data_IF_557534187614
#
_entry.id   IF_557534187614
#
_cell.length_a   1.000
_cell.length_b   1.000
_cell.length_c   1.000
_cell.angle_alpha   90.00
_cell.angle_beta   90.00
_cell.angle_gamma   90.00
#
_symmetry.space_group_name_H-M   'P 1'
#
loop_
_entity.id
_entity.type
_entity.pdbx_description
1 polymer ?
#
# COMPACT_ATOMS: atom_id res chain seq x y z
N UNK A 1 -33.88 -21.77 33.81
CA UNK A 1 -33.10 -21.86 32.31
C UNK A 1 -31.92 -20.59 32.31
N UNK A 2 -30.84 -21.47 32.60
CA UNK A 2 -30.06 -20.64 32.99
C UNK A 2 -29.24 -19.57 31.86
N UNK A 3 -29.11 -18.18 32.47
CA UNK A 3 -27.82 -17.77 32.39
C UNK A 3 -27.38 -18.04 30.70
N UNK A 4 -28.05 -17.52 30.02
CA UNK A 4 -26.67 -17.04 28.17
C UNK A 4 -26.86 -15.78 28.20
N UNK A 5 -27.40 -14.82 28.47
CA UNK A 5 -27.75 -13.24 28.28
C UNK A 5 -26.64 -12.47 28.06
N UNK A 6 -25.24 -12.80 28.42
CA UNK A 6 -23.99 -12.07 28.82
C UNK A 6 -22.88 -12.56 28.02
N UNK A 7 -23.01 -13.14 26.82
CA UNK A 7 -21.78 -13.27 26.02
C UNK A 7 -21.04 -12.24 25.60
N UNK A 8 -20.05 -11.69 25.51
CA UNK A 8 -19.68 -10.90 24.49
C UNK A 8 -19.54 -10.87 23.21
N UNK A 9 -20.57 -10.05 22.23
CA UNK A 9 -20.75 -9.92 21.51
C UNK A 9 -19.73 -10.52 19.99
N UNK A 10 -20.81 -10.90 19.21
CA UNK A 10 -19.75 -11.83 17.95
C UNK A 10 -20.49 -13.18 17.08
N UNK A 11 -19.73 -13.47 16.70
CA UNK A 11 -19.47 -14.69 16.34
C UNK A 11 -18.28 -15.55 16.06
N UNK A 12 -18.67 -16.79 17.39
CA UNK A 12 -17.44 -17.85 16.81
C UNK A 12 -17.29 -18.19 15.43
N UNK A 13 -15.87 -17.95 15.37
CA UNK A 13 -15.16 -18.16 14.40
C UNK A 13 -13.65 -18.91 14.51
N UNK A 14 -13.00 -19.53 13.51
CA UNK A 14 -11.37 -20.56 13.50
C UNK A 14 -10.49 -20.00 12.55
N UNK A 15 -9.57 -19.36 12.99
CA UNK A 15 -8.45 -19.03 12.30
C UNK A 15 -7.64 -20.04 11.40
N UNK A 16 -8.70 -20.30 9.96
CA UNK A 16 -8.00 -21.77 9.12
C UNK A 16 -6.43 -21.06 8.44
N UNK A 17 -6.19 -19.75 7.94
CA UNK A 17 -5.24 -19.74 6.74
C UNK A 17 -4.65 -18.75 7.50
N UNK A 18 -3.50 -18.32 6.91
CA UNK A 18 -2.91 -16.73 7.14
C UNK A 18 -1.70 -17.10 6.22
N UNK A 19 -2.20 -15.84 5.13
CA UNK A 19 -0.94 -15.44 4.46
C UNK A 19 -1.06 -14.34 4.50
N UNK A 20 0.64 -14.19 3.43
CA UNK A 20 1.03 -13.26 3.65
C UNK A 20 1.63 -12.75 1.69
N UNK A 21 1.92 -11.44 1.69
CA UNK A 21 1.88 -10.73 0.41
C UNK A 21 3.11 -9.63 0.53
N UNK A 22 4.11 -9.68 0.17
CA UNK A 22 5.15 -8.02 0.30
C UNK A 22 5.41 -8.23 -1.45
N UNK A 23 5.43 -6.61 -1.27
CA UNK A 23 5.20 -5.99 -2.73
C UNK A 23 6.27 -4.99 -2.55
N UNK A 24 7.33 -4.43 -3.76
CA UNK A 24 8.41 -3.68 -3.93
C UNK A 24 7.88 -2.75 -5.26
N UNK A 25 7.44 -1.49 -5.43
CA UNK A 25 7.50 -0.99 -6.33
C UNK A 25 8.85 -0.96 -7.21
N UNK A 26 8.84 -0.99 -8.45
CA UNK A 26 10.49 -0.80 -9.10
C UNK A 26 10.58 0.65 -9.99
N UNK A 27 11.03 1.68 -9.53
CA UNK A 27 10.58 2.84 -10.51
C UNK A 27 11.68 2.93 -11.35
N UNK A 28 11.73 3.84 -12.16
CA UNK A 28 12.10 4.16 -13.45
C UNK A 28 11.94 6.06 -13.65
N UNK A 29 13.00 6.39 -13.85
CA UNK A 29 12.78 8.27 -13.85
C UNK A 29 12.33 8.45 -15.48
N UNK A 30 11.41 9.11 -15.93
CA UNK A 30 11.25 9.36 -17.29
C UNK A 30 11.05 11.07 -17.19
N UNK A 31 11.00 11.58 -18.36
CA UNK A 31 10.95 12.98 -19.06
C UNK A 31 9.36 12.98 -18.99
N UNK A 32 8.98 13.67 -17.83
CA UNK A 32 7.53 13.83 -17.95
C UNK A 32 7.56 15.74 -18.41
N UNK A 33 6.61 15.61 -19.57
CA UNK A 33 6.24 16.92 -19.85
C UNK A 33 5.37 17.76 -19.31
N UNK A 34 5.99 19.07 -18.79
CA UNK A 34 4.58 20.00 -17.72
C UNK A 34 4.74 21.56 -18.98
N UNK A 35 3.98 22.28 -18.19
CA UNK A 35 3.86 23.70 -18.89
C UNK A 35 3.50 24.90 -17.32
N UNK A 36 4.21 25.76 -17.29
CA UNK A 36 3.88 26.84 -16.40
C UNK A 36 4.35 27.72 -17.00
N UNK A 37 4.15 29.23 -16.34
CA UNK A 37 4.70 30.91 -16.86
C UNK A 37 6.41 30.70 -16.51
N UNK A 38 6.95 30.62 -17.36
CA UNK A 38 8.60 30.67 -17.11
C UNK A 38 9.37 31.24 -15.98
N UNK A 39 8.88 32.16 -15.18
CA UNK A 39 9.28 32.58 -13.64
C UNK A 39 8.79 30.82 -12.20
N UNK A 40 7.97 30.42 -13.32
CA UNK A 40 7.60 29.12 -12.01
C UNK A 40 8.15 27.90 -12.48
N UNK A 41 9.13 27.88 -13.44
CA UNK A 41 9.47 26.35 -13.55
C UNK A 41 9.65 26.12 -12.40
N UNK A 42 9.69 24.74 -12.51
CA UNK A 42 10.25 24.30 -10.79
C UNK A 42 12.04 23.83 -11.15
N UNK A 43 12.53 23.07 -10.01
CA UNK A 43 13.92 23.13 -10.07
C UNK A 43 14.12 21.99 -10.61
N UNK A 44 15.12 21.58 -11.90
CA UNK A 44 15.52 20.66 -12.22
C UNK A 44 14.91 20.88 -13.91
N UNK A 45 13.64 21.55 -14.39
CA UNK A 45 13.00 21.52 -15.66
C UNK A 45 13.84 21.28 -16.45
N UNK A 46 14.09 21.23 -17.28
CA UNK A 46 14.46 21.25 -18.83
C UNK A 46 13.46 22.19 -19.66
N UNK A 47 13.81 23.29 -20.10
CA UNK A 47 13.43 24.18 -21.26
C UNK A 47 12.97 23.21 -22.46
N UNK A 48 12.08 23.38 -23.20
CA UNK A 48 11.57 22.46 -24.16
C UNK A 48 11.40 24.01 -24.87
N UNK A 49 10.21 24.82 -25.24
CA UNK A 49 9.74 26.02 -25.84
C UNK A 49 9.19 26.68 -24.60
N UNK A 50 9.29 28.07 -25.29
CA UNK A 50 8.59 29.34 -25.31
C UNK A 50 7.76 29.96 -25.88
N UNK A 51 6.55 30.43 -25.32
CA UNK A 51 5.30 31.39 -26.12
C UNK A 51 4.93 32.46 -25.40
N UNK A 52 5.05 33.54 -26.22
CA UNK A 52 4.64 34.73 -25.54
C UNK A 52 2.89 34.35 -25.46
N UNK A 53 2.12 34.40 -24.19
CA UNK A 53 1.26 34.83 -24.12
C UNK A 53 0.41 35.55 -23.19
N UNK A 54 -1.35 36.35 -23.19
CA UNK A 54 -1.94 36.69 -21.94
C UNK A 54 -2.00 35.79 -20.73
N UNK A 55 -1.49 36.13 -19.51
CA UNK A 55 -1.76 35.72 -18.56
C UNK A 55 -3.68 36.07 -18.14
N UNK A 56 -4.53 34.53 -18.38
CA UNK A 56 -5.89 34.67 -17.86
C UNK A 56 -6.53 35.18 -16.61
N UNK A 57 -5.12 35.31 -15.58
CA UNK A 57 -5.42 35.75 -14.24
C UNK A 57 -5.76 37.26 -13.93
N UNK A 58 -4.63 38.16 -14.80
CA UNK A 58 -4.14 38.88 -15.21
C UNK A 58 -3.05 39.83 -14.30
N UNK A 59 -2.48 38.34 -13.43
CA UNK A 59 -1.84 38.65 -12.10
C UNK A 59 0.19 39.20 -12.91
N UNK A 60 0.06 38.69 -13.95
CA UNK A 60 1.59 39.07 -14.53
C UNK A 60 1.27 40.25 -15.83
N UNK A 61 2.34 40.74 -15.81
CA UNK A 61 3.11 41.99 -17.04
C UNK A 61 2.31 41.12 -18.05
N UNK A 62 1.50 42.20 -19.41
CA UNK A 62 1.13 41.50 -20.70
C UNK A 62 2.40 42.34 -21.77
N UNK A 63 3.14 41.40 -22.72
CA UNK A 63 3.17 39.75 -22.52
C UNK A 63 4.05 39.63 -21.86
N UNK A 64 3.49 38.05 -21.11
CA UNK A 64 4.58 37.34 -20.35
C UNK A 64 4.81 35.86 -20.78
N UNK A 65 6.09 35.85 -20.65
CA UNK A 65 6.64 34.44 -21.04
C UNK A 65 5.77 32.50 -20.45
N UNK A 66 5.24 31.84 -21.17
CA UNK A 66 4.63 30.64 -20.89
C UNK A 66 5.64 30.02 -21.62
N UNK A 67 5.82 28.76 -20.45
CA UNK A 67 7.51 27.64 -21.07
C UNK A 67 6.55 26.13 -21.16
N UNK A 68 6.84 24.99 -21.89
CA UNK A 68 7.07 23.75 -21.72
C UNK A 68 8.27 22.96 -21.32
N UNK A 69 7.75 22.25 -20.78
CA UNK A 69 9.30 21.92 -20.01
C UNK A 69 8.83 20.52 -20.10
N UNK A 70 10.54 19.48 -19.25
CA UNK A 70 10.28 18.26 -19.35
C UNK A 70 10.98 18.06 -17.42
N UNK A 71 10.57 17.49 -17.02
CA UNK A 71 11.06 17.55 -15.48
C UNK A 71 11.23 15.43 -15.31
N UNK A 72 12.45 14.97 -14.82
CA UNK A 72 12.84 14.23 -14.91
C UNK A 72 11.75 13.47 -13.32
N UNK A 73 10.72 12.65 -13.71
CA UNK A 73 9.97 12.08 -12.51
C UNK A 73 10.54 10.59 -11.84
N UNK A 74 10.18 9.99 -11.12
CA UNK A 74 10.40 9.20 -10.51
C UNK A 74 8.57 8.64 -10.90
N UNK A 75 8.30 7.22 -11.71
CA UNK A 75 7.03 6.27 -11.51
C UNK A 75 7.63 5.09 -11.67
N UNK A 76 6.89 4.49 -11.02
CA UNK A 76 6.18 3.14 -10.65
C UNK A 76 6.09 2.14 -12.37
N UNK A 77 7.41 1.73 -12.65
CA UNK A 77 7.36 0.65 -13.61
C UNK A 77 6.74 -0.67 -13.42
N UNK A 78 6.76 -1.43 -12.83
CA UNK A 78 6.16 -2.76 -12.03
C UNK A 78 6.56 -2.83 -10.61
N UNK A 79 5.55 -3.95 -10.15
CA UNK A 79 5.94 -4.33 -8.58
C UNK A 79 6.22 -5.67 -9.17
N UNK A 80 7.36 -5.95 -7.93
CA UNK A 80 8.02 -7.08 -8.06
C UNK A 80 6.77 -7.96 -6.63
N UNK A 81 6.61 -9.23 -6.65
CA UNK A 81 5.69 -9.44 -5.32
C UNK A 81 6.18 -10.58 -4.88
N UNK A 82 6.04 -11.51 -3.92
CA UNK A 82 6.08 -12.59 -3.53
C UNK A 82 5.08 -12.74 -2.37
N UNK A 83 4.50 -14.02 -2.40
CA UNK A 83 3.42 -14.65 -1.64
C UNK A 83 3.78 -15.99 -1.23
N UNK A 84 3.05 -15.83 0.02
CA UNK A 84 3.23 -16.84 1.23
C UNK A 84 2.15 -17.50 2.18
N UNK A 85 2.29 -18.91 2.78
CA UNK A 85 1.14 -19.41 3.70
C UNK A 85 1.74 -19.63 4.82
N UNK A 86 1.55 -19.42 6.06
CA UNK A 86 2.12 -19.97 7.27
C UNK A 86 2.19 -21.66 6.92
N UNK A 87 3.62 -21.97 7.45
CA UNK A 87 4.54 -21.65 8.37
C UNK A 87 5.56 -20.81 7.59
N UNK A 88 5.74 -20.94 6.23
CA UNK A 88 6.76 -20.22 5.31
C UNK A 88 6.66 -18.67 6.08
N UNK A 89 7.77 -18.32 6.78
CA UNK A 89 7.99 -16.73 6.69
C UNK A 89 7.88 -15.93 5.76
N UNK A 90 7.76 -14.48 5.72
CA UNK A 90 7.56 -13.77 4.87
C UNK A 90 8.62 -13.19 4.43
N UNK A 91 8.92 -13.58 3.01
CA UNK A 91 10.68 -12.54 2.27
C UNK A 91 10.32 -11.85 1.55
N UNK A 92 10.58 -10.59 1.45
CA UNK A 92 10.55 -10.07 0.52
C UNK A 92 11.02 -10.05 -1.39
N UNK A 93 10.64 -9.89 -2.19
CA UNK A 93 11.26 -10.07 -3.51
C UNK A 93 12.79 -9.60 -3.72
N UNK A 94 13.55 -10.55 -4.29
CA UNK A 94 14.59 -9.61 -4.92
C UNK A 94 14.84 -9.41 -6.33
N UNK A 95 13.99 -8.16 -6.90
CA UNK A 95 14.11 -8.09 -8.44
C UNK A 95 15.24 -7.83 -9.12
N UNK A 96 15.54 -8.30 -9.76
CA UNK A 96 16.80 -7.59 -10.40
C UNK A 96 16.97 -6.22 -11.38
N UNK A 97 17.22 -5.52 -10.88
CA UNK A 97 17.47 -4.09 -11.45
C UNK A 97 17.68 -4.03 -12.77
N UNK A 98 17.14 -3.38 -13.69
CA UNK A 98 17.86 -2.75 -14.82
C UNK A 98 18.88 -1.94 -15.13
N UNK A 99 20.10 -1.93 -14.74
CA UNK A 99 21.26 -0.62 -15.14
C UNK A 99 20.95 -0.03 -15.90
N UNK A 100 20.32 0.81 -16.32
CA UNK A 100 19.46 1.46 -17.48
C UNK A 100 20.61 1.19 -18.36
N UNK A 101 20.43 1.41 -20.16
CA UNK A 101 21.52 2.06 -21.17
C UNK A 101 21.64 3.24 -20.99
N UNK A 102 22.83 3.96 -21.76
CA UNK A 102 23.18 5.50 -21.59
C UNK A 102 22.13 6.43 -22.20
N UNK A 103 20.83 6.13 -22.63
CA UNK A 103 19.49 6.89 -22.92
C UNK A 103 18.78 6.97 -21.76
N UNK A 104 18.33 5.55 -20.74
CA UNK A 104 17.59 5.31 -19.85
C UNK A 104 18.16 5.27 -18.08
N UNK A 105 17.37 6.03 -18.05
CA UNK A 105 17.87 5.87 -16.41
C UNK A 105 17.54 4.32 -15.41
N UNK A 106 18.59 4.68 -14.52
CA UNK A 106 18.42 3.13 -13.97
C UNK A 106 17.79 3.15 -13.70
N UNK A 107 16.96 1.93 -13.20
CA UNK A 107 15.69 1.39 -11.70
C UNK A 107 16.43 1.44 -10.57
N UNK A 108 15.47 1.67 -9.51
CA UNK A 108 15.92 2.28 -8.01
C UNK A 108 14.30 0.99 -7.75
N UNK A 109 14.86 0.69 -6.68
CA UNK A 109 13.64 0.03 -5.81
C UNK A 109 12.58 1.42 -4.90
N UNK A 110 11.54 1.64 -5.06
CA UNK A 110 10.87 2.25 -4.51
C UNK A 110 10.06 1.76 -3.17
N UNK A 111 8.37 2.40 -2.93
CA UNK A 111 7.72 2.22 -1.39
C UNK A 111 7.61 0.18 -1.83
N UNK A 112 7.85 -0.36 -0.28
CA UNK A 112 7.12 -1.40 0.06
C UNK A 112 5.65 -1.57 0.54
N UNK A 113 5.30 -2.78 0.03
CA UNK A 113 3.85 -2.64 0.82
C UNK A 113 4.03 -4.09 1.35
N UNK A 114 3.14 -4.17 2.51
CA UNK A 114 3.15 -5.72 3.33
C UNK A 114 1.31 -5.76 3.33
N UNK A 115 1.13 -6.67 3.33
CA UNK A 115 -0.06 -7.51 3.31
C UNK A 115 -0.41 -8.90 4.31
N UNK A 116 -0.38 -8.95 5.12
CA UNK A 116 -0.73 -9.61 6.33
C UNK A 116 -2.23 -10.28 6.45
N UNK A 117 -2.55 -11.35 6.20
CA UNK A 117 -4.04 -11.43 6.12
C UNK A 117 -4.64 -12.87 6.66
N UNK A 118 -5.43 -12.80 7.59
CA UNK A 118 -6.11 -14.51 7.92
C UNK A 118 -7.30 -14.13 7.51
N UNK A 119 -7.75 -15.35 7.23
CA UNK A 119 -9.09 -16.47 6.63
C UNK A 119 -9.66 -16.74 8.43
N UNK A 120 -10.87 -16.16 8.48
CA UNK A 120 -11.41 -16.89 9.60
C UNK A 120 -12.97 -17.34 9.16
N UNK A 121 -12.95 -18.61 9.69
CA UNK A 121 -14.46 -19.19 9.26
C UNK A 121 -15.14 -19.40 10.25
N UNK A 122 -16.60 -18.99 10.29
CA UNK A 122 -17.28 -19.96 11.30
C UNK A 122 -18.00 -20.98 11.14
N UNK A 123 -18.56 -21.18 11.75
CA UNK A 123 -19.42 -23.04 11.60
C UNK A 123 -20.55 -23.18 10.46
N UNK A 124 -21.17 -21.71 10.09
CA UNK A 124 -21.79 -21.92 9.43
C UNK A 124 -20.98 -21.93 8.05
N UNK A 125 -20.13 -21.95 8.09
CA UNK A 125 -19.14 -21.79 6.19
C UNK A 125 -18.93 -20.05 5.69
N UNK A 126 -19.50 -19.20 6.69
CA UNK A 126 -19.50 -18.04 6.39
C UNK A 126 -17.44 -17.70 6.76
N UNK A 127 -17.38 -17.34 5.65
CA UNK A 127 -15.56 -16.90 5.88
C UNK A 127 -15.55 -15.42 5.75
N UNK A 128 -14.29 -15.02 6.42
CA UNK A 128 -13.88 -13.31 6.63
C UNK A 128 -12.05 -13.14 6.20
N UNK A 129 -11.78 -12.28 5.88
CA UNK A 129 -10.52 -11.62 5.11
C UNK A 129 -10.18 -10.47 6.39
N UNK A 130 -9.12 -11.06 7.41
CA UNK A 130 -8.73 -9.51 8.31
C UNK A 130 -7.32 -9.30 7.71
N UNK A 131 -6.68 -7.96 7.79
CA UNK A 131 -5.64 -7.70 7.92
C UNK A 131 -4.85 -7.60 9.13
N UNK A 132 -4.24 -7.98 9.04
CA UNK A 132 -2.87 -7.42 10.84
C UNK A 132 -1.85 -7.00 10.50
N UNK A 133 -1.15 -6.17 11.57
CA UNK A 133 0.02 -6.28 11.71
C UNK A 133 1.14 -7.31 11.47
N UNK A 134 2.11 -7.06 10.58
CA UNK A 134 3.48 -8.65 11.03
C UNK A 134 3.41 -9.14 12.47
N UNK A 135 3.34 -8.36 13.57
CA UNK A 135 3.69 -8.49 15.10
C UNK A 135 2.24 -9.59 15.11
N UNK A 136 1.50 -9.05 15.24
CA UNK A 136 -0.26 -9.70 15.53
C UNK A 136 -0.24 -10.71 14.68
N UNK A 137 -0.21 -11.04 12.78
CA UNK A 137 -0.27 -11.95 12.23
C UNK A 137 0.72 -13.17 12.76
N UNK A 138 1.56 -13.15 13.61
CA UNK A 138 3.10 -14.05 13.80
C UNK A 138 2.59 -14.65 14.81
N UNK A 139 2.01 -14.00 16.08
CA UNK A 139 1.06 -14.23 17.41
C UNK A 139 0.47 -15.03 17.12
N UNK A 140 -0.87 -15.41 16.15
CA UNK A 140 -1.85 -16.19 16.16
C UNK A 140 -1.66 -16.86 15.78
N UNK A 141 -1.68 -18.28 16.03
CA UNK A 141 -1.70 -19.71 15.64
C UNK A 141 -3.21 -19.90 14.45
N UNK A 142 -2.59 -20.64 13.93
CA UNK A 142 -3.72 -21.78 12.98
C UNK A 142 -4.60 -22.20 14.14
N UNK A 143 -5.74 -22.23 13.63
CA UNK A 143 -6.63 -23.15 14.92
C UNK A 143 -7.31 -22.10 15.62
N UNK A 144 -6.61 -21.05 15.79
CA UNK A 144 -7.49 -20.46 17.20
C UNK A 144 -8.56 -19.78 17.05
N UNK A 145 -9.63 -20.06 18.10
CA UNK A 145 -11.24 -20.25 18.13
C UNK A 145 -11.50 -18.81 18.91
N UNK A 146 -12.34 -17.53 18.48
CA UNK A 146 -12.39 -16.82 18.88
C UNK A 146 -13.91 -15.82 18.69
N UNK A 147 -14.41 -14.86 18.99
CA UNK A 147 -15.42 -14.20 18.68
C UNK A 147 -14.88 -13.30 17.77
N UNK A 148 -15.91 -12.95 16.45
CA UNK A 148 -15.54 -11.83 15.85
C UNK A 148 -16.43 -10.58 15.62
N UNK A 149 -16.39 -9.53 15.97
CA UNK A 149 -17.47 -8.90 15.95
C UNK A 149 -17.87 -8.69 14.62
N UNK A 150 -19.08 -9.07 14.02
CA UNK A 150 -20.02 -8.40 13.08
C UNK A 150 -21.12 -6.98 12.88
N UNK A 151 -20.45 -6.44 11.93
CA UNK A 151 -21.64 -5.06 11.97
C UNK A 151 -23.44 -5.64 11.56
N UNK A 152 -24.26 -4.85 11.50
CA UNK A 152 -25.42 -5.34 10.38
C UNK A 152 -25.62 -5.38 9.38
N UNK A 153 -24.04 -5.65 8.56
CA UNK A 153 -24.32 -5.86 7.05
C UNK A 153 -23.63 -7.25 6.94
N UNK A 154 -22.92 -7.74 7.79
CA UNK A 154 -22.17 -8.59 7.84
C UNK A 154 -20.35 -8.39 7.85
N UNK A 155 -20.22 -7.07 7.96
CA UNK A 155 -19.06 -7.16 7.79
C UNK A 155 -17.82 -7.26 8.87
N UNK A 156 -16.88 -7.77 9.07
CA UNK A 156 -16.08 -8.43 10.11
C UNK A 156 -15.65 -7.32 10.59
N UNK A 157 -15.38 -6.44 11.94
CA UNK A 157 -14.56 -5.94 12.61
C UNK A 157 -13.29 -6.49 12.96
N UNK A 158 -12.66 -6.23 12.09
CA UNK A 158 -10.96 -6.68 12.42
C UNK A 158 -10.24 -6.28 13.21
N UNK A 159 -10.85 -5.22 13.89
CA UNK A 159 -10.24 -4.58 15.44
C UNK A 159 -10.45 -5.80 16.51
N UNK A 160 -11.44 -6.77 16.66
CA UNK A 160 -11.88 -7.80 17.58
C UNK A 160 -11.44 -8.88 17.46
N UNK A 161 -10.40 -8.82 16.16
CA UNK A 161 -9.09 -10.40 16.70
C UNK A 161 -8.25 -10.25 17.94
N UNK A 162 -8.26 -10.93 18.25
CA UNK A 162 -7.11 -11.03 19.44
C UNK A 162 -6.04 -10.26 19.30
N UNK A 163 -5.70 -9.04 20.25
CA UNK A 163 -4.34 -8.96 20.09
C UNK A 163 -2.94 -9.57 20.88
N UNK A 164 -2.07 -9.79 20.10
CA UNK A 164 -1.00 -10.71 20.56
C UNK A 164 -0.67 -9.95 22.19
N UNK A 165 -0.04 -10.64 23.35
CA UNK A 165 0.31 -9.80 24.57
C UNK A 165 1.16 -9.31 24.23
N UNK A 166 1.38 -8.04 24.92
CA UNK A 166 2.36 -6.72 24.15
C UNK A 166 3.70 -7.43 24.70
N UNK A 167 4.72 -7.31 24.46
CA UNK A 167 6.04 -7.69 24.38
C UNK A 167 6.55 -7.26 25.62
N UNK A 168 5.85 -7.33 27.17
CA UNK A 168 7.03 -6.80 28.17
C UNK A 168 8.38 -6.60 27.86
N UNK A 169 9.00 -5.48 27.44
CA UNK A 169 10.75 -5.44 27.13
C UNK A 169 11.02 -5.91 28.76
N UNK A 170 11.96 -6.45 29.14
CA UNK A 170 12.68 -6.55 30.51
C UNK A 170 14.35 -6.14 30.01
#
# INVERSE_FOLDING_TARGET
MGWRLFGPPGVEVELQRKTWRLEIEVERQIAELGSAWCDELPAGAQLQSRRLMADPAGVRPEPSEHCRYTLPTWRTLWQAQQTGVDPEPPRWPRPELTQGKEELSPQRLGKHHEFYELELVAANGQVWTCRQPLTQWRALPQGLKFRLLIDRQGVANCASVPQAPASSRG
#
